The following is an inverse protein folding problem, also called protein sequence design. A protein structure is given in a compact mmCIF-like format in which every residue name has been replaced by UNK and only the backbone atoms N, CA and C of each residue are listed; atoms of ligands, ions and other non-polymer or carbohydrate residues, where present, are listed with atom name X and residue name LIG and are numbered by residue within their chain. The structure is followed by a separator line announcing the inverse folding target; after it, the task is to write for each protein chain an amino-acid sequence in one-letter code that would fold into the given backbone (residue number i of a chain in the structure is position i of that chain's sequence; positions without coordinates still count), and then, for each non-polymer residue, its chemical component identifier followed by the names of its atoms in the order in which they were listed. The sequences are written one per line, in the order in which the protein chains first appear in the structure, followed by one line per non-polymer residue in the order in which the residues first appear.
data_IF_970351630466
#
_entry.id   IF_970351630466
#
_cell.length_a   1.000
_cell.length_b   1.000
_cell.length_c   1.000
_cell.angle_alpha   90.00
_cell.angle_beta   90.00
_cell.angle_gamma   90.00
#
_symmetry.space_group_name_H-M   'P 1'
#
loop_
_entity.id
_entity.type
_entity.pdbx_description
1 polymer ?
#
# COMPACT_ATOMS: atom_id res chain seq x y z
N UNK A 1 20.31 0.90 -11.17
CA UNK A 1 19.03 -0.44 -11.37
C UNK A 1 18.28 -0.02 -12.84
N UNK A 2 18.61 -0.89 -13.45
CA UNK A 2 17.90 -0.98 -14.48
C UNK A 2 15.95 -0.68 -14.91
N UNK A 3 15.35 -0.01 -16.03
CA UNK A 3 14.41 0.53 -15.93
C UNK A 3 13.31 -0.59 -15.52
N UNK A 4 13.51 -2.11 -15.89
CA UNK A 4 13.02 -3.54 -15.80
C UNK A 4 12.94 -4.16 -14.43
N UNK A 5 14.48 -3.59 -14.05
CA UNK A 5 14.85 -3.97 -12.43
C UNK A 5 13.67 -3.36 -11.41
N UNK A 6 13.44 -1.50 -11.38
CA UNK A 6 12.29 -1.35 -11.21
C UNK A 6 11.00 -1.49 -11.34
N UNK A 7 10.54 -1.94 -12.53
CA UNK A 7 9.39 -2.24 -13.01
C UNK A 7 8.77 -3.48 -12.14
N UNK A 8 9.98 -4.38 -12.07
CA UNK A 8 9.56 -5.75 -11.56
C UNK A 8 9.43 -5.70 -9.39
N UNK A 9 10.78 -4.55 -9.25
CA UNK A 9 10.52 -3.79 -7.85
C UNK A 9 8.91 -3.38 -7.94
N UNK A 10 8.74 -2.83 -8.53
CA UNK A 10 7.13 -1.75 -8.11
C UNK A 10 6.41 -3.05 -8.36
N UNK A 11 6.33 -4.04 -9.20
CA UNK A 11 4.78 -4.81 -9.08
C UNK A 11 5.19 -5.81 -7.77
N UNK A 12 5.99 -5.99 -7.13
CA UNK A 12 6.44 -6.89 -5.90
C UNK A 12 5.77 -5.77 -5.03
N UNK A 13 6.03 -4.33 -5.00
CA UNK A 13 5.58 -3.80 -3.71
C UNK A 13 4.02 -4.08 -3.52
N UNK A 14 3.47 -3.43 -5.25
CA UNK A 14 1.94 -3.26 -5.11
C UNK A 14 1.52 -5.15 -5.05
N UNK A 15 2.36 -6.20 -5.44
CA UNK A 15 1.53 -7.67 -4.86
C UNK A 15 1.33 -7.62 -3.22
N UNK A 16 2.51 -6.89 -2.34
CA UNK A 16 2.59 -6.88 -0.99
C UNK A 16 1.44 -5.95 -0.67
N UNK A 17 1.41 -5.17 -1.13
CA UNK A 17 0.17 -3.94 -0.72
C UNK A 17 -1.20 -4.46 -0.79
N UNK A 18 -1.14 -5.24 -2.12
CA UNK A 18 -2.86 -5.96 -2.86
C UNK A 18 -2.65 -7.42 -1.48
N UNK A 19 -1.59 -7.91 -0.62
CA UNK A 19 -2.39 -8.90 0.06
C UNK A 19 -2.61 -8.19 1.59
N UNK A 20 -2.04 -7.02 1.98
CA UNK A 20 -2.33 -6.56 3.13
C UNK A 20 -3.80 -5.90 3.09
N UNK A 21 -3.93 -5.51 1.90
CA UNK A 21 -5.51 -5.28 1.90
C UNK A 21 -6.62 -6.17 2.06
N UNK A 22 -6.25 -7.20 0.78
CA UNK A 22 -6.71 -8.71 1.30
C UNK A 22 -6.80 -9.20 2.63
N UNK A 23 -5.96 -9.83 3.28
CA UNK A 23 -5.81 -10.01 4.57
C UNK A 23 -6.75 -8.97 5.47
N UNK A 24 -6.81 -7.80 5.29
CA UNK A 24 -7.31 -6.68 6.02
C UNK A 24 -9.27 -7.06 5.63
N UNK A 25 -9.55 -7.42 4.92
CA UNK A 25 -11.13 -7.18 4.03
C UNK A 25 -11.44 -8.57 4.47
N UNK A 26 -10.47 -9.94 4.20
CA UNK A 26 -10.72 -11.18 4.38
C UNK A 26 -10.87 -12.01 5.76
N UNK A 27 -9.70 -11.48 6.33
CA UNK A 27 -9.49 -12.03 8.04
C UNK A 27 -9.90 -11.14 8.78
N UNK A 28 -9.83 -10.19 8.59
CA UNK A 28 -10.19 -9.17 9.63
C UNK A 28 -11.76 -8.34 9.19
N UNK A 29 -12.15 -8.80 8.33
CA UNK A 29 -13.44 -7.78 7.90
C UNK A 29 -13.49 -6.25 8.22
N UNK A 30 -12.47 -5.72 7.80
CA UNK A 30 -12.08 -4.74 7.74
C UNK A 30 -12.00 -3.65 6.52
N UNK A 31 -12.19 -2.90 5.99
CA UNK A 31 -12.24 -2.23 5.19
C UNK A 31 -11.04 -1.23 5.16
N UNK A 32 -9.77 -0.54 4.64
CA UNK A 32 -9.10 0.27 4.42
C UNK A 32 -9.64 1.36 4.33
N UNK A 33 -9.69 2.57 5.79
CA UNK A 33 -10.33 3.93 5.29
C UNK A 33 -11.24 3.73 6.78
N UNK A 34 -12.11 2.97 7.23
CA UNK A 34 -13.28 2.71 8.34
C UNK A 34 -12.58 3.60 9.78
N UNK A 35 -13.47 3.88 10.36
CA UNK A 35 -13.01 4.09 11.90
C UNK A 35 -12.30 3.06 12.75
N UNK A 36 -11.69 3.09 13.41
CA UNK A 36 -10.95 1.98 14.25
C UNK A 36 -11.56 2.22 15.14
N UNK A 37 -12.28 2.96 15.58
CA UNK A 37 -12.91 3.19 17.25
C UNK A 37 -14.66 3.57 16.61
N UNK A 38 -15.64 3.22 17.80
CA UNK A 38 -16.72 3.18 18.11
C UNK A 38 -17.09 4.83 17.81
N UNK A 39 -18.62 4.88 17.78
CA UNK A 39 -19.33 6.48 18.06
C UNK A 39 -18.83 7.27 19.68
N UNK A 40 -17.97 6.53 20.61
CA UNK A 40 -17.54 6.96 21.45
C UNK A 40 -16.18 7.39 21.16
N UNK A 41 -15.36 7.26 20.50
CA UNK A 41 -14.32 7.36 20.32
C UNK A 41 -13.48 6.11 21.21
N UNK A 42 -13.87 5.12 21.52
CA UNK A 42 -13.21 3.25 21.67
C UNK A 42 -12.31 3.04 20.10
N UNK A 43 -11.70 2.30 20.74
CA UNK A 43 -11.28 1.49 20.06
C UNK A 43 -12.30 0.14 19.63
N UNK A 44 -12.50 -0.08 18.74
CA UNK A 44 -13.79 -1.27 18.24
C UNK A 44 -13.14 -2.46 18.89
N UNK A 45 -14.65 -2.73 19.28
CA UNK A 45 -14.19 -4.46 20.26
C UNK A 45 -14.82 -5.41 19.60
N UNK A 46 -15.44 -5.04 18.03
CA UNK A 46 -15.58 -6.31 16.89
C UNK A 46 -14.85 -6.88 16.15
N UNK A 47 -13.45 -6.03 16.12
CA UNK A 47 -12.71 -6.34 15.20
C UNK A 47 -10.70 -6.18 15.93
N UNK A 48 -9.61 -6.90 15.48
CA UNK A 48 -8.85 -6.81 15.81
C UNK A 48 -8.19 -5.43 15.57
N UNK A 49 -8.27 -4.70 16.10
CA UNK A 49 -7.35 -3.10 16.26
C UNK A 49 -6.19 -2.74 16.52
N UNK A 50 -5.65 -3.71 17.07
CA UNK A 50 -3.80 -3.95 17.13
C UNK A 50 -3.37 -4.54 16.32
N UNK A 51 -4.03 -6.04 15.26
CA UNK A 51 -3.29 -6.20 13.93
C UNK A 51 -3.77 -5.47 12.67
N UNK A 52 -4.80 -4.85 13.22
CA UNK A 52 -5.44 -4.36 11.86
C UNK A 52 -4.48 -3.20 11.72
N UNK A 53 -4.03 -2.31 13.08
CA UNK A 53 -3.21 -1.19 13.09
C UNK A 53 -1.69 -1.39 12.24
N UNK A 54 -1.33 -2.60 12.54
CA UNK A 54 -0.04 -3.20 12.19
C UNK A 54 0.09 -3.27 10.32
N UNK A 55 -0.90 -3.58 10.45
CA UNK A 55 -1.03 -4.26 8.48
C UNK A 55 -1.36 -2.70 8.18
N UNK A 56 -1.71 -1.68 8.69
CA UNK A 56 -2.21 -0.38 7.93
C UNK A 56 -0.71 0.21 7.71
N UNK A 57 -0.26 0.25 9.28
CA UNK A 57 1.22 0.77 9.37
C UNK A 57 2.42 0.58 7.97
N UNK A 58 2.20 -1.21 8.26
CA UNK A 58 2.96 -1.64 7.07
C UNK A 58 2.91 -1.50 5.54
N UNK A 59 1.77 -1.44 5.16
CA UNK A 59 1.03 -0.56 3.96
C UNK A 59 1.58 0.62 3.63
N UNK A 60 1.25 1.55 4.97
CA UNK A 60 1.59 2.89 4.12
C UNK A 60 3.81 2.69 4.35
N UNK A 61 4.14 1.96 4.90
CA UNK A 61 5.61 2.04 4.70
C UNK A 61 6.08 1.54 3.51
N UNK A 62 5.30 0.26 2.34
CA UNK A 62 5.21 -0.13 1.45
C UNK A 62 5.19 1.08 0.64
N UNK A 63 3.85 1.60 0.53
CA UNK A 63 3.28 3.00 -0.07
C UNK A 63 4.11 4.32 0.09
N UNK A 64 4.97 4.02 0.88
CA UNK A 64 6.11 5.11 0.85
C UNK A 64 7.29 4.47 0.00
N UNK A 65 7.49 3.75 -0.32
CA UNK A 65 8.50 2.86 -0.92
C UNK A 65 8.07 3.19 -2.49
N UNK A 66 6.79 2.67 -2.60
CA UNK A 66 6.27 2.01 -3.95
C UNK A 66 6.19 4.06 -4.74
N UNK A 67 5.30 4.62 -3.89
CA UNK A 67 5.20 6.25 -4.68
C UNK A 67 6.30 6.81 -5.40
N UNK A 68 7.47 7.11 -4.84
CA UNK A 68 8.69 7.26 -5.43
C UNK A 68 9.46 6.94 -6.23
N UNK A 69 9.40 5.32 -6.52
CA UNK A 69 9.51 4.60 -7.38
C UNK A 69 8.80 4.47 -8.14
N UNK A 70 7.25 4.32 -8.52
CA UNK A 70 6.52 5.04 -9.66
C UNK A 70 6.98 6.59 -10.21
N UNK A 71 6.57 7.09 -9.45
CA UNK A 71 7.20 8.63 -10.16
C UNK A 71 8.67 8.58 -10.62
N UNK A 72 9.62 7.86 -10.68
CA UNK A 72 10.94 7.88 -10.99
C UNK A 72 10.44 7.11 -12.30
N UNK A 73 9.99 6.00 -12.43
CA UNK A 73 9.34 4.77 -13.80
C UNK A 73 8.82 5.94 -14.94
N UNK A 74 7.97 6.79 -14.58
CA UNK A 74 7.27 7.65 -14.83
C UNK A 74 7.88 8.64 -15.84
N UNK A 75 8.82 9.26 -14.82
CA UNK A 75 9.52 10.65 -15.35
C UNK A 75 10.59 9.77 -16.42
N UNK A 76 11.30 8.56 -16.55
CA UNK A 76 12.48 8.27 -17.38
C UNK A 76 11.53 7.78 -18.84
N UNK A 77 10.20 7.37 -18.92
CA UNK A 77 9.39 6.75 -19.51
C UNK A 77 8.97 8.29 -20.39
N UNK A 78 8.57 9.43 -19.55
CA UNK A 78 8.29 10.59 -20.34
C UNK A 78 9.61 11.19 -21.37
N UNK A 79 10.62 11.13 -20.73
CA UNK A 79 11.88 11.54 -21.01
C UNK A 79 12.24 10.38 -22.31
N UNK A 80 12.22 9.21 -22.22
CA UNK A 80 11.97 8.99 -23.70
C UNK A 80 11.31 8.98 -24.84
N UNK A 81 10.11 9.06 -24.22
CA UNK A 81 8.92 9.53 -25.53
C UNK A 81 9.20 10.88 -25.58
N UNK A 82 10.22 12.25 -24.72
CA UNK A 82 9.83 13.67 -25.35
C UNK A 82 10.71 13.71 -26.46
N UNK A 83 11.79 12.64 -26.68
CA UNK A 83 12.62 13.07 -27.09
C UNK A 83 12.52 12.47 -28.99
N UNK A 84 11.21 12.04 -29.24
CA UNK A 84 10.95 11.57 -30.38
C UNK A 84 10.38 12.70 -30.88
#
# INVERSE_FOLDING_TARGET
MDIKDRIDHLKTLEQKMSNIITTLKEDFSYEPGEPLIDQEGFPRGDIDVYTITQHIKEYKKIQSEWRPLREEIEQEAARKYSTE
#
